data_IF_183250955105
#
_entry.id   IF_183250955105
#
_cell.length_a   1.000
_cell.length_b   1.000
_cell.length_c   1.000
_cell.angle_alpha   90.00
_cell.angle_beta   90.00
_cell.angle_gamma   90.00
#
_symmetry.space_group_name_H-M   'P 1'
#
loop_
_entity.id
_entity.type
_entity.pdbx_description
1 polymer ?
2 non-polymer ?
3 non-polymer ?
4 water ?
#
# COMPACT_ATOMS: atom_id res chain seq x y z
N UNK A 11 2.73 -9.84 32.45
CA UNK A 11 1.85 -10.46 31.40
C UNK A 11 2.23 -10.01 29.99
N UNK A 12 1.48 -10.49 29.01
CA UNK A 12 1.67 -10.11 27.61
C UNK A 12 0.99 -8.77 27.29
N UNK A 13 0.28 -8.22 28.29
CA UNK A 13 -0.42 -6.95 28.13
C UNK A 13 0.52 -5.75 28.11
N UNK A 14 1.59 -5.80 28.89
CA UNK A 14 2.62 -4.75 28.89
C UNK A 14 3.47 -4.79 27.61
N UNK A 15 3.74 -6.00 27.12
CA UNK A 15 4.51 -6.20 25.90
C UNK A 15 3.74 -5.75 24.66
N UNK A 16 2.42 -5.95 24.66
CA UNK A 16 1.55 -5.53 23.56
C UNK A 16 1.41 -4.01 23.50
N UNK A 17 1.41 -3.37 24.68
CA UNK A 17 1.29 -1.92 24.77
C UNK A 17 2.57 -1.19 24.39
N UNK A 18 3.71 -1.75 24.78
CA UNK A 18 5.03 -1.20 24.41
C UNK A 18 5.30 -1.33 22.91
N UNK A 19 4.88 -2.46 22.32
CA UNK A 19 4.97 -2.68 20.89
C UNK A 19 4.10 -1.73 20.07
N UNK A 20 2.86 -1.52 20.53
CA UNK A 20 1.94 -0.59 19.88
C UNK A 20 2.47 0.84 19.91
N UNK A 21 3.04 1.24 21.05
CA UNK A 21 3.75 2.51 21.18
C UNK A 21 4.82 2.67 20.10
N UNK A 22 5.58 1.59 19.87
CA UNK A 22 6.67 1.60 18.88
C UNK A 22 6.14 1.68 17.44
N UNK A 23 5.07 0.95 17.16
CA UNK A 23 4.42 0.99 15.84
C UNK A 23 3.85 2.39 15.55
N UNK A 24 3.21 3.00 16.55
CA UNK A 24 2.61 4.33 16.42
C UNK A 24 3.62 5.43 16.07
N UNK A 25 4.84 5.31 16.59
CA UNK A 25 5.91 6.28 16.34
C UNK A 25 6.43 6.18 14.90
N UNK A 26 6.09 5.09 14.23
CA UNK A 26 6.42 4.91 12.82
C UNK A 26 5.26 5.18 11.89
N UNK A 27 4.14 5.64 12.43
CA UNK A 27 2.97 5.98 11.62
C UNK A 27 2.66 7.47 11.70
N UNK A 28 2.50 8.09 10.53
CA UNK A 28 1.93 9.43 10.40
C UNK A 28 0.71 9.34 9.47
N UNK A 29 -0.41 9.91 9.90
CA UNK A 29 -1.63 9.87 9.10
C UNK A 29 -2.39 11.20 9.11
N UNK A 30 -2.89 11.59 7.95
CA UNK A 30 -3.67 12.81 7.79
C UNK A 30 -4.58 12.74 6.57
N UNK A 31 -5.73 13.41 6.65
CA UNK A 31 -6.67 13.49 5.52
C UNK A 31 -6.22 14.63 4.61
N UNK A 32 -5.87 14.28 3.37
CA UNK A 32 -5.38 15.26 2.41
C UNK A 32 -6.30 15.50 1.22
N UNK A 33 -7.06 14.49 0.85
CA UNK A 33 -7.91 14.57 -0.34
C UNK A 33 -9.39 14.74 -0.01
N UNK A 34 -10.03 15.70 -0.67
CA UNK A 34 -11.45 15.97 -0.51
C UNK A 34 -12.29 14.96 -1.27
N UNK A 35 -13.60 14.97 -0.99
CA UNK A 35 -14.58 14.14 -1.70
C UNK A 35 -14.44 14.21 -3.22
N UNK A 36 -14.22 15.43 -3.74
CA UNK A 36 -14.12 15.67 -5.19
C UNK A 36 -12.79 15.22 -5.79
N UNK A 37 -11.70 15.49 -5.08
CA UNK A 37 -10.37 15.03 -5.51
C UNK A 37 -10.31 13.50 -5.56
N UNK A 38 -10.87 12.85 -4.53
CA UNK A 38 -11.03 11.39 -4.50
C UNK A 38 -11.83 10.89 -5.71
N UNK A 39 -12.97 11.54 -5.98
CA UNK A 39 -13.84 11.17 -7.09
C UNK A 39 -13.12 11.20 -8.44
N UNK A 40 -12.24 12.18 -8.61
CA UNK A 40 -11.46 12.31 -9.84
C UNK A 40 -10.44 11.18 -9.95
N UNK A 41 -9.74 10.92 -8.84
CA UNK A 41 -8.73 9.87 -8.79
C UNK A 41 -9.37 8.49 -8.93
N UNK A 42 -10.51 8.29 -8.25
CA UNK A 42 -11.26 7.04 -8.33
C UNK A 42 -11.73 6.69 -9.74
N UNK A 43 -12.09 7.71 -10.53
CA UNK A 43 -12.45 7.53 -11.94
C UNK A 43 -11.23 7.14 -12.78
N UNK A 44 -10.07 7.73 -12.46
CA UNK A 44 -8.82 7.36 -13.13
C UNK A 44 -8.39 5.93 -12.81
N UNK A 45 -8.63 5.49 -11.57
CA UNK A 45 -8.35 4.12 -11.18
C UNK A 45 -9.26 3.15 -11.94
N UNK A 46 -10.52 3.55 -12.14
CA UNK A 46 -11.45 2.78 -12.97
C UNK A 46 -10.95 2.69 -14.41
N UNK A 47 -10.34 3.77 -14.91
CA UNK A 47 -9.72 3.78 -16.22
C UNK A 47 -8.60 2.74 -16.33
N UNK A 48 -7.81 2.60 -15.26
CA UNK A 48 -6.71 1.62 -15.22
C UNK A 48 -7.23 0.19 -15.27
N UNK A 49 -8.33 -0.07 -14.58
CA UNK A 49 -8.95 -1.40 -14.56
C UNK A 49 -9.45 -1.76 -15.96
N UNK A 50 -10.09 -0.80 -16.63
CA UNK A 50 -10.56 -0.98 -18.02
C UNK A 50 -9.41 -1.31 -18.97
N UNK A 51 -8.33 -0.54 -18.86
CA UNK A 51 -7.17 -0.71 -19.74
C UNK A 51 -6.51 -2.08 -19.56
N UNK A 52 -6.40 -2.52 -18.31
CA UNK A 52 -5.94 -3.87 -17.99
C UNK A 52 -6.82 -4.92 -18.67
N UNK A 53 -8.14 -4.76 -18.53
CA UNK A 53 -9.12 -5.67 -19.12
C UNK A 53 -9.09 -5.66 -20.65
N UNK A 54 -8.69 -4.53 -21.23
CA UNK A 54 -8.56 -4.40 -22.68
C UNK A 54 -7.24 -4.99 -23.20
N UNK A 55 -6.40 -5.46 -22.28
CA UNK A 55 -5.10 -6.03 -22.63
C UNK A 55 -4.11 -4.99 -23.10
N UNK A 56 -4.23 -3.76 -22.58
CA UNK A 56 -3.40 -2.64 -23.00
C UNK A 56 -2.08 -2.49 -22.24
N UNK A 57 -1.92 -3.24 -21.17
CA UNK A 57 -0.72 -3.13 -20.33
C UNK A 57 0.26 -4.26 -20.57
N UNK A 58 1.53 -4.01 -20.26
CA UNK A 58 2.55 -5.06 -20.24
C UNK A 58 2.15 -6.21 -19.31
N UNK A 59 2.72 -7.37 -19.56
CA UNK A 59 2.41 -8.59 -18.81
C UNK A 59 2.62 -8.40 -17.30
N UNK A 60 3.74 -7.79 -16.92
CA UNK A 60 4.11 -7.67 -15.52
C UNK A 60 3.51 -6.48 -14.81
N UNK A 61 2.81 -5.63 -15.56
CA UNK A 61 2.08 -4.50 -15.00
C UNK A 61 0.89 -4.99 -14.17
N UNK A 62 0.26 -6.09 -14.60
CA UNK A 62 -0.98 -6.56 -13.98
C UNK A 62 -0.81 -7.89 -13.25
N UNK A 63 -1.25 -7.92 -11.99
CA UNK A 63 -1.29 -9.15 -11.22
C UNK A 63 -2.72 -9.41 -10.71
N UNK A 64 -3.34 -10.46 -11.23
CA UNK A 64 -4.72 -10.81 -10.89
C UNK A 64 -4.78 -11.94 -9.88
N UNK A 65 -5.53 -11.72 -8.81
CA UNK A 65 -5.75 -12.72 -7.76
C UNK A 65 -7.20 -12.65 -7.30
N UNK A 66 -7.74 -13.75 -6.73
CA UNK A 66 -9.16 -13.87 -6.43
C UNK A 66 -9.84 -12.59 -5.88
N UNK A 67 -9.50 -12.14 -4.69
CA UNK A 67 -10.22 -11.00 -4.11
C UNK A 67 -9.51 -9.65 -4.25
N UNK A 68 -8.34 -9.65 -4.91
CA UNK A 68 -7.52 -8.44 -5.03
C UNK A 68 -6.67 -8.43 -6.30
N UNK A 69 -6.62 -7.26 -6.96
CA UNK A 69 -5.79 -7.03 -8.14
C UNK A 69 -4.68 -6.00 -7.87
N UNK A 70 -3.51 -6.21 -8.47
CA UNK A 70 -2.40 -5.27 -8.35
C UNK A 70 -1.94 -4.75 -9.71
N UNK A 71 -1.70 -3.44 -9.77
CA UNK A 71 -1.21 -2.78 -10.97
C UNK A 71 0.11 -2.08 -10.66
N UNK A 72 1.18 -2.58 -11.26
CA UNK A 72 2.53 -2.10 -11.00
C UNK A 72 2.94 -1.06 -12.04
N UNK A 73 3.35 0.12 -11.57
CA UNK A 73 3.84 1.18 -12.45
C UNK A 73 5.18 1.72 -11.98
N UNK A 74 6.00 2.17 -12.95
CA UNK A 74 7.35 2.66 -12.69
C UNK A 74 8.30 1.52 -12.45
N UNK A 75 8.14 0.86 -11.31
CA UNK A 75 8.87 -0.36 -10.99
C UNK A 75 7.95 -1.42 -10.39
N UNK A 76 8.24 -2.68 -10.70
CA UNK A 76 7.47 -3.82 -10.21
C UNK A 76 8.36 -5.01 -9.90
N UNK A 77 7.78 -6.03 -9.29
CA UNK A 77 8.54 -7.18 -8.79
C UNK A 77 7.69 -8.46 -8.66
N UNK A 78 8.34 -9.56 -8.27
CA UNK A 78 7.67 -10.84 -8.05
C UNK A 78 7.39 -11.06 -6.58
N UNK A 89 11.15 -14.42 0.68
CA UNK A 89 11.73 -13.08 0.75
C UNK A 89 12.79 -12.84 -0.30
N UNK A 90 12.63 -13.47 -1.46
CA UNK A 90 13.56 -13.30 -2.57
C UNK A 90 12.84 -12.64 -3.76
N UNK A 91 12.26 -11.47 -3.51
CA UNK A 91 11.61 -10.68 -4.55
C UNK A 91 12.66 -10.08 -5.47
N UNK A 92 12.31 -9.94 -6.74
CA UNK A 92 13.24 -9.41 -7.75
C UNK A 92 12.59 -8.32 -8.60
N UNK A 93 13.36 -7.27 -8.86
CA UNK A 93 12.92 -6.15 -9.69
C UNK A 93 12.99 -6.56 -11.17
N UNK A 94 11.87 -6.42 -11.88
CA UNK A 94 11.83 -6.66 -13.33
C UNK A 94 12.76 -5.69 -14.07
N UNK A 95 13.32 -6.11 -15.23
CA UNK A 95 14.23 -5.24 -16.01
C UNK A 95 13.55 -3.94 -16.42
N UNK A 96 14.30 -2.82 -16.48
CA UNK A 96 13.74 -1.53 -16.83
C UNK A 96 12.84 -1.57 -18.08
N UNK A 97 11.65 -1.00 -17.98
CA UNK A 97 10.70 -0.96 -19.09
C UNK A 97 9.81 -2.18 -19.22
N UNK A 98 9.93 -3.12 -18.28
CA UNK A 98 9.12 -4.34 -18.31
C UNK A 98 7.71 -4.11 -17.75
N UNK A 99 7.59 -3.11 -16.87
CA UNK A 99 6.29 -2.63 -16.40
C UNK A 99 6.03 -1.24 -16.96
N UNK A 100 4.75 -0.90 -17.14
CA UNK A 100 4.34 0.41 -17.59
C UNK A 100 4.83 1.52 -16.67
N UNK A 101 5.09 2.69 -17.25
CA UNK A 101 5.53 3.86 -16.50
C UNK A 101 4.38 4.42 -15.68
N UNK A 102 4.70 5.20 -14.65
CA UNK A 102 3.69 5.81 -13.78
C UNK A 102 2.84 6.80 -14.59
N UNK A 103 1.52 6.55 -14.67
CA UNK A 103 0.65 7.39 -15.49
C UNK A 103 0.67 8.85 -15.03
N UNK A 104 0.53 9.76 -15.99
CA UNK A 104 0.64 11.20 -15.73
C UNK A 104 -0.31 11.68 -14.62
N UNK A 105 -1.54 11.15 -14.61
CA UNK A 105 -2.52 11.56 -13.60
C UNK A 105 -2.08 11.26 -12.19
N UNK A 106 -1.27 10.22 -12.01
CA UNK A 106 -0.69 9.89 -10.71
C UNK A 106 0.28 10.99 -10.27
N UNK A 107 1.19 11.37 -11.16
CA UNK A 107 2.09 12.52 -10.91
C UNK A 107 1.29 13.76 -10.60
N UNK A 108 0.28 14.04 -11.43
CA UNK A 108 -0.50 15.28 -11.36
C UNK A 108 -1.47 15.37 -10.18
N UNK A 109 -2.24 14.30 -9.95
CA UNK A 109 -3.28 14.31 -8.91
C UNK A 109 -2.86 13.78 -7.54
N UNK A 110 -1.84 12.91 -7.50
CA UNK A 110 -1.47 12.23 -6.25
C UNK A 110 -0.11 12.67 -5.70
N UNK A 111 0.96 12.40 -6.45
CA UNK A 111 2.31 12.73 -6.02
C UNK A 111 2.49 14.23 -5.74
N UNK A 112 1.99 15.08 -6.63
CA UNK A 112 2.08 16.53 -6.47
C UNK A 112 1.52 17.01 -5.12
N UNK A 113 0.28 16.61 -4.82
CA UNK A 113 -0.37 16.96 -3.55
C UNK A 113 0.51 16.60 -2.35
N UNK A 114 1.15 15.43 -2.41
CA UNK A 114 2.03 14.94 -1.35
C UNK A 114 3.32 15.77 -1.24
N UNK A 115 3.84 16.18 -2.39
CA UNK A 115 5.03 17.03 -2.46
C UNK A 115 4.73 18.43 -1.93
N UNK A 116 3.56 18.96 -2.28
CA UNK A 116 3.11 20.26 -1.79
C UNK A 116 2.88 20.26 -0.29
N UNK A 117 2.52 19.10 0.27
CA UNK A 117 2.27 18.96 1.70
C UNK A 117 3.43 18.40 2.47
N UNK A 118 4.62 18.45 1.86
CA UNK A 118 5.89 18.01 2.48
C UNK A 118 5.86 16.59 3.07
N UNK A 119 5.07 15.71 2.45
CA UNK A 119 4.99 14.31 2.88
C UNK A 119 6.26 13.58 2.43
N UNK A 120 6.61 13.75 1.16
CA UNK A 120 7.86 13.26 0.59
C UNK A 120 8.41 14.31 -0.37
N UNK A 121 9.74 14.31 -0.61
CA UNK A 121 10.29 15.29 -1.56
C UNK A 121 10.03 14.93 -3.02
N UNK A 122 10.16 15.93 -3.91
CA UNK A 122 10.06 15.70 -5.35
C UNK A 122 11.18 14.78 -5.84
N UNK A 123 10.84 13.88 -6.76
CA UNK A 123 11.81 12.94 -7.34
C UNK A 123 11.94 11.63 -6.60
N UNK A 124 11.38 11.58 -5.39
CA UNK A 124 11.46 10.40 -4.53
C UNK A 124 10.73 9.18 -5.08
N UNK A 125 9.50 9.40 -5.53
CA UNK A 125 8.63 8.32 -5.97
C UNK A 125 9.00 7.83 -7.38
N UNK A 126 9.44 6.59 -7.47
CA UNK A 126 9.67 5.95 -8.78
C UNK A 126 8.78 4.73 -8.98
N UNK A 127 7.99 4.41 -7.96
CA UNK A 127 7.10 3.25 -7.99
C UNK A 127 5.71 3.61 -7.43
N UNK A 128 4.67 3.30 -8.21
CA UNK A 128 3.28 3.47 -7.79
C UNK A 128 2.53 2.18 -8.06
N UNK A 129 2.01 1.57 -6.99
CA UNK A 129 1.21 0.34 -7.09
C UNK A 129 -0.23 0.62 -6.68
N UNK A 130 -1.17 0.20 -7.51
CA UNK A 130 -2.59 0.27 -7.17
C UNK A 130 -3.13 -1.13 -6.83
N UNK A 131 -3.59 -1.27 -5.58
CA UNK A 131 -4.31 -2.48 -5.15
C UNK A 131 -5.81 -2.23 -5.26
N UNK A 132 -6.50 -3.12 -5.98
CA UNK A 132 -7.95 -3.03 -6.12
C UNK A 132 -8.59 -4.22 -5.44
N UNK A 133 -9.36 -3.95 -4.39
CA UNK A 133 -9.97 -4.99 -3.58
C UNK A 133 -11.47 -5.15 -3.85
N UNK A 134 -11.92 -6.40 -3.84
CA UNK A 134 -13.34 -6.71 -3.78
C UNK A 134 -13.73 -6.77 -2.30
N UNK A 135 -15.05 -6.67 -2.00
CA UNK A 135 -15.49 -6.99 -0.64
C UNK A 135 -15.07 -8.42 -0.27
N UNK A 136 -14.53 -8.58 0.93
CA UNK A 136 -13.98 -9.88 1.36
C UNK A 136 -12.48 -10.01 1.07
N UNK A 137 -11.92 -8.99 0.42
CA UNK A 137 -10.50 -8.97 0.10
C UNK A 137 -9.63 -8.84 1.34
N UNK A 138 -8.37 -9.23 1.21
CA UNK A 138 -7.43 -9.21 2.32
C UNK A 138 -6.00 -9.15 1.80
N UNK A 139 -5.07 -8.75 2.67
CA UNK A 139 -3.65 -8.99 2.43
C UNK A 139 -3.15 -9.79 3.61
N UNK A 140 -2.37 -10.82 3.31
CA UNK A 140 -1.78 -11.67 4.33
C UNK A 140 -0.59 -10.95 4.95
N UNK A 141 -0.34 -11.24 6.22
CA UNK A 141 0.82 -10.75 6.96
C UNK A 141 2.09 -10.66 6.10
N UNK A 142 2.68 -9.47 6.08
CA UNK A 142 3.92 -9.25 5.35
C UNK A 142 4.64 -8.02 5.80
N UNK A 143 5.92 -7.94 5.43
CA UNK A 143 6.72 -6.73 5.56
C UNK A 143 7.01 -6.29 4.13
N UNK A 144 6.81 -5.01 3.83
CA UNK A 144 7.20 -4.47 2.52
C UNK A 144 8.68 -4.77 2.33
N UNK A 145 9.03 -5.50 1.25
CA UNK A 145 10.38 -6.03 1.10
C UNK A 145 11.47 -4.98 1.28
N UNK A 146 12.29 -5.16 2.32
CA UNK A 146 13.30 -4.19 2.73
C UNK A 146 14.45 -4.11 1.72
N UNK A 147 14.61 -5.16 0.92
CA UNK A 147 15.66 -5.20 -0.08
C UNK A 147 15.24 -4.55 -1.37
N UNK A 148 13.93 -4.32 -1.50
CA UNK A 148 13.38 -3.71 -2.72
C UNK A 148 13.11 -2.23 -2.51
N UNK A 149 12.44 -1.89 -1.42
CA UNK A 149 11.95 -0.53 -1.21
C UNK A 149 12.66 0.27 -0.12
N UNK A 150 12.89 1.55 -0.42
CA UNK A 150 13.37 2.53 0.53
C UNK A 150 12.23 2.91 1.47
N UNK A 151 12.56 3.67 2.52
CA UNK A 151 11.56 4.21 3.44
C UNK A 151 11.62 5.74 3.35
N UNK A 152 10.50 6.43 3.60
CA UNK A 152 9.19 5.92 4.03
C UNK A 152 8.34 5.30 2.92
N UNK A 153 7.29 4.58 3.33
CA UNK A 153 6.30 4.01 2.43
C UNK A 153 5.03 4.83 2.59
N UNK A 154 4.53 5.36 1.47
CA UNK A 154 3.34 6.21 1.48
C UNK A 154 2.19 5.52 0.75
N UNK A 155 0.98 5.63 1.30
CA UNK A 155 -0.20 5.02 0.69
C UNK A 155 -1.45 5.87 0.89
N UNK A 156 -2.31 5.89 -0.13
CA UNK A 156 -3.53 6.69 -0.13
C UNK A 156 -4.74 5.79 -0.44
N UNK A 157 -5.70 5.77 0.47
CA UNK A 157 -6.88 4.91 0.34
C UNK A 157 -8.03 5.61 -0.37
N UNK A 158 -8.84 4.86 -1.12
CA UNK A 158 -9.80 5.53 -2.00
C UNK A 158 -11.30 5.23 -1.90
N UNK A 159 -11.78 4.08 -2.35
CA UNK A 159 -13.24 3.95 -2.52
C UNK A 159 -14.08 3.91 -1.24
N UNK A 160 -13.48 3.42 -0.16
CA UNK A 160 -14.17 3.24 1.10
C UNK A 160 -13.19 3.21 2.26
N UNK A 161 -13.73 3.15 3.47
CA UNK A 161 -12.91 3.10 4.68
C UNK A 161 -12.60 1.65 5.07
N UNK A 162 -11.45 1.45 5.70
CA UNK A 162 -11.03 0.12 6.13
C UNK A 162 -10.08 0.23 7.33
N UNK A 163 -9.30 -0.82 7.61
CA UNK A 163 -8.30 -0.77 8.68
C UNK A 163 -7.04 -1.53 8.29
N UNK A 164 -5.89 -1.02 8.74
CA UNK A 164 -4.62 -1.71 8.55
C UNK A 164 -4.13 -2.26 9.88
N UNK A 165 -3.89 -3.57 9.91
CA UNK A 165 -3.46 -4.24 11.13
C UNK A 165 -1.95 -4.43 11.18
N UNK A 166 -1.39 -4.22 12.36
CA UNK A 166 0.03 -4.42 12.59
C UNK A 166 0.22 -5.52 13.63
N UNK A 167 1.19 -6.40 13.39
CA UNK A 167 1.40 -7.56 14.24
C UNK A 167 0.36 -8.60 13.90
N UNK A 168 0.75 -9.59 13.11
CA UNK A 168 -0.24 -10.41 12.46
C UNK A 168 -0.12 -11.91 12.77
N UNK A 169 0.24 -12.21 14.00
CA UNK A 169 0.29 -13.57 14.51
C UNK A 169 -1.10 -14.21 14.45
N UNK A 170 -2.13 -13.38 14.63
CA UNK A 170 -3.52 -13.84 14.71
C UNK A 170 -4.06 -14.52 13.43
N UNK A 171 -3.52 -14.14 12.28
CA UNK A 171 -3.94 -14.72 10.99
C UNK A 171 -3.54 -16.19 10.88
N UNK A 172 -2.65 -16.63 11.76
CA UNK A 172 -2.06 -17.97 11.71
C UNK A 172 -2.27 -18.73 13.00
N UNK A 173 -2.36 -18.02 14.11
CA UNK A 173 -2.58 -18.63 15.42
C UNK A 173 -3.73 -17.92 16.16
N UNK A 174 -4.97 -18.05 15.65
CA UNK A 174 -6.11 -17.32 16.22
C UNK A 174 -6.51 -17.83 17.60
N UNK A 175 -6.01 -19.02 17.93
CA UNK A 175 -6.19 -19.63 19.25
C UNK A 175 -5.34 -18.94 20.34
N UNK A 176 -4.03 -18.84 20.11
CA UNK A 176 -3.11 -18.25 21.08
C UNK A 176 -3.21 -16.72 21.15
N UNK A 177 -3.59 -16.10 20.02
CA UNK A 177 -3.75 -14.65 19.94
C UNK A 177 -4.83 -14.28 18.92
N UNK A 178 -5.88 -13.60 19.38
CA UNK A 178 -7.06 -13.31 18.56
C UNK A 178 -7.04 -11.92 17.89
N UNK A 179 -6.18 -11.03 18.38
CA UNK A 179 -6.14 -9.65 17.89
C UNK A 179 -4.73 -9.25 17.43
N UNK A 180 -4.65 -8.35 16.43
CA UNK A 180 -3.37 -7.72 16.08
C UNK A 180 -2.88 -6.81 17.21
N UNK A 181 -1.61 -6.43 17.15
CA UNK A 181 -1.03 -5.48 18.10
C UNK A 181 -1.72 -4.13 17.99
N UNK A 182 -1.98 -3.71 16.75
CA UNK A 182 -2.63 -2.44 16.49
C UNK A 182 -3.44 -2.49 15.20
N UNK A 183 -4.62 -1.88 15.24
CA UNK A 183 -5.41 -1.64 14.05
C UNK A 183 -5.47 -0.14 13.79
N UNK A 184 -5.17 0.24 12.55
CA UNK A 184 -5.14 1.64 12.15
C UNK A 184 -6.26 1.91 11.14
N UNK A 185 -7.18 2.83 11.47
CA UNK A 185 -8.22 3.20 10.51
C UNK A 185 -7.62 3.85 9.26
N UNK A 186 -8.03 3.38 8.08
CA UNK A 186 -7.60 3.97 6.83
C UNK A 186 -8.82 4.41 6.01
N UNK A 187 -9.23 5.65 6.26
CA UNK A 187 -10.41 6.24 5.65
C UNK A 187 -10.13 6.73 4.23
N UNK A 188 -11.20 6.87 3.45
CA UNK A 188 -11.15 7.39 2.09
C UNK A 188 -10.50 8.77 2.07
N UNK A 189 -9.46 8.91 1.26
CA UNK A 189 -8.77 10.19 1.08
C UNK A 189 -7.63 10.45 2.04
N UNK A 190 -7.40 9.53 2.97
CA UNK A 190 -6.33 9.68 3.95
C UNK A 190 -4.99 9.25 3.39
N UNK A 191 -3.92 9.84 3.93
CA UNK A 191 -2.56 9.48 3.59
C UNK A 191 -1.90 8.79 4.78
N UNK A 192 -1.39 7.60 4.56
CA UNK A 192 -0.66 6.85 5.58
C UNK A 192 0.81 6.79 5.20
N UNK A 193 1.67 7.09 6.16
CA UNK A 193 3.12 7.08 5.96
C UNK A 193 3.74 6.12 6.98
N UNK A 194 4.49 5.13 6.49
CA UNK A 194 5.15 4.15 7.36
C UNK A 194 6.67 4.29 7.31
N UNK A 195 7.28 4.22 8.49
CA UNK A 195 8.73 4.32 8.65
C UNK A 195 9.17 3.62 9.92
N UNK A 196 10.48 3.55 10.14
CA UNK A 196 11.07 3.00 11.37
C UNK A 196 10.47 1.66 11.77
N UNK A 197 10.11 1.56 13.04
CA UNK A 197 9.55 0.33 13.62
C UNK A 197 8.36 -0.22 12.84
N UNK A 198 7.44 0.67 12.45
CA UNK A 198 6.20 0.30 11.77
C UNK A 198 6.41 -0.36 10.41
N UNK A 199 7.50 0.01 9.74
CA UNK A 199 7.80 -0.48 8.40
C UNK A 199 8.81 -1.62 8.37
N UNK A 200 9.59 -1.76 9.44
CA UNK A 200 10.74 -2.66 9.43
C UNK A 200 10.71 -3.80 10.45
N UNK A 201 10.12 -3.56 11.60
CA UNK A 201 10.21 -4.48 12.74
C UNK A 201 8.93 -5.27 12.96
N UNK A 202 7.91 -5.01 12.14
CA UNK A 202 6.58 -5.59 12.35
C UNK A 202 5.82 -5.82 11.05
N UNK A 203 5.06 -6.91 11.00
CA UNK A 203 4.23 -7.25 9.86
C UNK A 203 2.94 -6.44 9.84
N UNK A 204 2.41 -6.22 8.65
CA UNK A 204 1.08 -5.65 8.51
C UNK A 204 0.21 -6.48 7.61
N UNK A 205 -1.10 -6.22 7.66
CA UNK A 205 -2.10 -7.08 7.04
C UNK A 205 -3.45 -6.37 6.99
N UNK A 206 -4.36 -6.87 6.16
CA UNK A 206 -5.77 -6.45 6.20
C UNK A 206 -6.67 -7.67 6.35
N UNK A 207 -7.60 -7.59 7.30
CA UNK A 207 -8.57 -8.66 7.57
C UNK A 207 -9.72 -8.58 6.58
N UNK A 208 -10.25 -9.75 6.14
CA UNK A 208 -11.35 -9.80 5.18
C UNK A 208 -12.59 -9.04 5.65
N UNK A 209 -12.91 -9.13 6.95
CA UNK A 209 -14.12 -8.48 7.47
C UNK A 209 -14.06 -6.95 7.47
N UNK A 210 -12.84 -6.41 7.33
CA UNK A 210 -12.62 -4.95 7.35
C UNK A 210 -12.75 -4.33 5.96
N UNK A 211 -13.02 -5.16 4.95
CA UNK A 211 -13.32 -4.69 3.60
C UNK A 211 -14.75 -5.11 3.23
N UNK A 212 -15.70 -4.25 3.60
CA UNK A 212 -17.13 -4.51 3.40
C UNK A 212 -17.55 -4.22 1.95
N UNK A 213 -16.99 -3.16 1.38
CA UNK A 213 -17.26 -2.76 0.00
C UNK A 213 -15.94 -2.54 -0.74
N UNK A 214 -16.03 -2.27 -2.05
CA UNK A 214 -14.83 -2.09 -2.87
C UNK A 214 -13.86 -1.07 -2.28
N UNK A 215 -12.58 -1.37 -2.39
CA UNK A 215 -11.54 -0.51 -1.86
C UNK A 215 -10.30 -0.52 -2.73
N UNK A 216 -9.75 0.66 -2.97
CA UNK A 216 -8.50 0.80 -3.70
C UNK A 216 -7.48 1.60 -2.90
N UNK A 217 -6.21 1.32 -3.16
CA UNK A 217 -5.11 2.02 -2.49
C UNK A 217 -4.01 2.26 -3.50
N UNK A 218 -3.39 3.44 -3.44
CA UNK A 218 -2.24 3.74 -4.26
C UNK A 218 -1.02 3.82 -3.34
N UNK A 219 -0.03 2.99 -3.64
CA UNK A 219 1.16 2.87 -2.80
C UNK A 219 2.35 3.47 -3.52
N UNK A 220 2.93 4.49 -2.90
CA UNK A 220 3.99 5.27 -3.49
C UNK A 220 5.30 5.03 -2.74
N UNK A 221 6.30 4.57 -3.48
CA UNK A 221 7.58 4.16 -2.89
C UNK A 221 8.74 4.47 -3.80
N UNK A 222 9.92 4.62 -3.21
CA UNK A 222 11.17 4.63 -3.96
C UNK A 222 11.81 3.25 -3.82
N UNK A 223 12.29 2.72 -4.94
CA UNK A 223 13.03 1.46 -4.94
C UNK A 223 14.50 1.72 -4.63
N UNK A 224 15.15 0.72 -4.03
CA UNK A 224 16.56 0.81 -3.67
C UNK A 224 17.45 0.65 -4.90
N UNK A 225 18.61 1.30 -4.87
CA UNK A 225 19.58 1.19 -5.96
C UNK A 225 20.00 -0.26 -6.20
N UNK A 226 20.34 -0.95 -5.11
CA UNK A 226 20.83 -2.31 -5.19
C UNK A 226 19.74 -3.37 -5.09
N UNK A 227 18.48 -2.93 -5.26
CA UNK A 227 17.37 -3.87 -5.37
C UNK A 227 17.73 -4.93 -6.40
N UNK A 228 17.81 -6.21 -5.97
CA UNK A 228 18.22 -7.28 -6.88
C UNK A 228 17.32 -7.40 -8.12
N UNK A 229 17.92 -7.21 -9.28
CA UNK A 229 17.19 -7.19 -10.56
C UNK A 229 17.14 -8.59 -11.17
N UNK A 230 16.48 -8.70 -12.32
CA UNK A 230 16.50 -9.91 -13.14
C UNK A 230 17.04 -9.60 -14.54
X LIG B 1 -4.39 -1.82 0.98
X LIG B 1 -3.61 -1.21 1.75
X LIG B 1 -3.96 -0.16 2.35
X LIG B 1 -2.23 -1.75 2.00
X LIG B 1 -1.64 -1.54 3.24
X LIG B 1 -0.37 -2.04 3.48
X LIG B 1 -1.54 -2.47 1.02
X LIG B 1 -0.26 -2.96 1.32
X LIG B 1 0.29 -2.73 2.54
X LIG B 1 0.55 -3.73 0.32
X LIG B 1 1.72 -4.05 0.64
X LIG B 1 0.07 -4.01 -0.80
X LIG C 1 2.42 -3.47 2.56
#
# INVERSE_FOLDING_TARGET
GHMPERSDYEEQQLQKEEEARKVKSGIRQMRLFSQDECAKIEARIDEVVSRAEKGLYNEHTVDRAPLRNKYFFGEGYTYGAQLQKRGPGQERLYPPGDVDEIPEWVHQLVIQKLVEHRVIPEGFVNSAVINDYQPGGCIVSHVDPIHIFERPIVSVSFFSDSALCFGCKFQFKPIRVSEPVLSLPVRRGSVTVLSGYAADEITHCIRPQDIKERRAVIILRKTRLDAPRL
PD2 O42 C41 O41 C4 C5 C6 C3 C2 N1 C21 O21 O22
MN MN
#
